data_IF_440300818287
#
_entry.id   IF_440300818287
#
_cell.length_a   1.000
_cell.length_b   1.000
_cell.length_c   1.000
_cell.angle_alpha   90.00
_cell.angle_beta   90.00
_cell.angle_gamma   90.00
#
_symmetry.space_group_name_H-M   'P 1'
#
loop_
_entity.id
_entity.type
_entity.pdbx_description
1 polymer ?
#
# COMPACT_ATOMS: atom_id res chain seq x y z
N UNK A 1 -54.08 81.63 -41.32
CA UNK A 1 -54.88 81.13 -41.77
C UNK A 1 -56.40 82.71 -41.86
N UNK A 2 -57.04 82.90 -43.30
CA UNK A 2 -57.66 83.53 -43.40
C UNK A 2 -58.85 83.12 -43.07
N UNK A 3 -59.66 83.79 -42.03
CA UNK A 3 -60.68 84.11 -41.73
C UNK A 3 -61.78 84.16 -42.99
N UNK A 4 -62.34 82.82 -43.35
CA UNK A 4 -63.53 82.53 -44.93
C UNK A 4 -65.12 83.57 -43.78
N UNK A 5 -64.80 84.77 -43.29
CA UNK A 5 -65.66 85.43 -42.91
C UNK A 5 -67.10 85.42 -44.17
N UNK A 6 -67.91 84.91 -43.57
CA UNK A 6 -69.44 84.53 -44.43
C UNK A 6 -69.70 86.45 -44.86
N UNK A 7 -69.92 86.76 -45.62
CA UNK A 7 -70.73 87.99 -46.36
C UNK A 7 -71.75 87.61 -46.10
N UNK A 8 -72.80 87.86 -44.93
CA UNK A 8 -74.00 87.52 -44.99
C UNK A 8 -75.09 88.33 -45.53
N UNK A 9 -74.49 89.93 -46.07
CA UNK A 9 -74.91 90.86 -46.35
C UNK A 9 -75.45 90.80 -48.14
N UNK A 10 -74.09 90.28 -48.74
CA UNK A 10 -74.15 89.75 -49.74
C UNK A 10 -74.83 88.10 -50.02
N UNK A 11 -74.90 87.28 -48.93
CA UNK A 11 -76.00 86.12 -49.28
C UNK A 11 -77.16 86.61 -48.48
N UNK A 12 -78.07 87.47 -48.11
CA UNK A 12 -78.70 88.11 -47.98
C UNK A 12 -79.77 88.40 -49.32
N UNK A 13 -78.72 89.39 -50.33
CA UNK A 13 -79.32 90.08 -51.28
C UNK A 13 -78.99 89.26 -52.27
N UNK A 14 -78.70 87.92 -52.51
CA UNK A 14 -79.15 87.25 -53.51
C UNK A 14 -80.22 86.63 -53.05
N UNK A 15 -80.79 86.03 -51.73
CA UNK A 15 -82.09 85.57 -51.12
C UNK A 15 -82.97 86.45 -51.94
N UNK A 16 -82.62 88.08 -52.04
CA UNK A 16 -83.94 88.71 -51.98
C UNK A 16 -83.92 88.85 -53.47
N UNK A 17 -82.95 88.55 -54.09
CA UNK A 17 -82.97 88.42 -55.31
C UNK A 17 -83.14 87.11 -56.16
N UNK A 18 -83.15 86.09 -55.45
CA UNK A 18 -83.79 85.24 -55.93
C UNK A 18 -85.63 84.94 -55.46
N UNK A 19 -85.86 86.08 -54.82
CA UNK A 19 -87.31 86.17 -54.52
C UNK A 19 -87.81 85.86 -53.36
N UNK A 20 -86.81 85.46 -51.97
CA UNK A 20 -87.48 85.80 -50.55
C UNK A 20 -87.60 87.28 -50.40
N UNK A 21 -88.79 87.02 -49.63
CA UNK A 21 -88.77 88.26 -48.48
C UNK A 21 -87.14 88.95 -47.57
N UNK A 22 -87.62 90.15 -47.39
CA UNK A 22 -86.41 90.75 -46.59
C UNK A 22 -86.55 90.20 -45.08
N UNK A 23 -87.47 89.53 -44.59
CA UNK A 23 -87.34 89.09 -43.32
C UNK A 23 -87.14 87.47 -43.82
N UNK A 24 -87.32 86.63 -44.73
CA UNK A 24 -86.82 85.55 -44.94
C UNK A 24 -85.34 85.45 -45.02
N UNK A 25 -84.91 86.52 -46.05
CA UNK A 25 -83.48 86.72 -46.57
C UNK A 25 -82.95 86.81 -45.25
N UNK A 26 -83.17 87.47 -44.54
CA UNK A 26 -81.94 87.95 -43.03
C UNK A 26 -82.08 86.74 -42.26
N UNK A 27 -83.09 86.67 -42.12
CA UNK A 27 -83.64 85.24 -41.04
C UNK A 27 -82.15 83.65 -41.78
N UNK A 28 -82.41 83.43 -42.73
CA UNK A 28 -81.88 82.53 -43.85
C UNK A 28 -80.07 82.61 -43.54
N UNK A 29 -80.13 84.07 -43.79
CA UNK A 29 -78.63 84.24 -44.03
C UNK A 29 -78.26 84.64 -42.71
N UNK A 30 -78.84 84.86 -41.35
CA UNK A 30 -78.11 84.76 -39.59
C UNK A 30 -78.40 83.39 -39.14
N UNK A 31 -79.39 82.55 -39.88
CA UNK A 31 -79.14 81.08 -39.32
C UNK A 31 -78.36 80.31 -40.14
N UNK A 32 -77.82 80.73 -41.42
CA UNK A 32 -76.75 79.90 -42.42
C UNK A 32 -75.19 80.37 -41.54
N UNK A 33 -75.02 81.65 -40.85
CA UNK A 33 -73.73 82.59 -40.03
C UNK A 33 -73.90 81.42 -39.22
N UNK A 34 -75.09 81.79 -38.29
CA UNK A 34 -75.04 80.68 -36.87
C UNK A 34 -74.40 79.70 -37.26
N UNK A 35 -74.80 78.81 -37.92
CA UNK A 35 -74.56 77.22 -38.26
C UNK A 35 -73.15 77.14 -38.92
N UNK A 36 -72.48 78.06 -39.85
CA UNK A 36 -71.53 78.23 -40.24
C UNK A 36 -70.07 78.59 -38.90
N UNK A 37 -70.70 79.84 -38.15
CA UNK A 37 -70.04 79.91 -37.09
C UNK A 37 -69.63 78.90 -35.57
N UNK A 38 -70.95 78.18 -35.68
CA UNK A 38 -70.76 76.88 -34.47
C UNK A 38 -70.23 75.37 -35.40
N UNK A 39 -70.02 75.23 -36.39
CA UNK A 39 -69.02 74.72 -37.03
C UNK A 39 -67.37 75.04 -37.36
N UNK A 40 -66.87 76.31 -36.97
CA UNK A 40 -65.59 76.43 -37.25
C UNK A 40 -64.87 76.24 -36.18
N UNK A 41 -63.66 75.83 -36.59
CA UNK A 41 -62.50 76.10 -35.13
C UNK A 41 -62.26 77.26 -35.09
N UNK A 42 -62.53 77.68 -33.29
CA UNK A 42 -62.07 78.73 -32.89
C UNK A 42 -60.47 78.83 -32.41
N UNK A 43 -60.33 80.18 -32.78
CA UNK A 43 -58.53 80.09 -32.34
C UNK A 43 -58.63 80.12 -30.69
N UNK A 44 -59.79 79.68 -29.70
CA UNK A 44 -59.35 79.40 -28.78
C UNK A 44 -59.50 77.63 -28.90
N UNK A 45 -60.09 77.08 -29.69
CA UNK A 45 -60.16 75.37 -29.96
C UNK A 45 -58.33 75.36 -30.19
N UNK A 46 -57.50 76.14 -31.23
CA UNK A 46 -56.26 75.67 -31.53
C UNK A 46 -55.51 75.76 -30.20
N UNK A 47 -55.65 77.29 -29.25
CA UNK A 47 -55.00 77.26 -28.25
C UNK A 47 -54.73 75.82 -27.52
N UNK A 48 -56.04 75.83 -27.00
CA UNK A 48 -56.58 74.85 -26.24
C UNK A 48 -55.62 73.45 -26.98
N UNK A 49 -55.78 72.97 -27.82
CA UNK A 49 -55.17 72.14 -28.65
C UNK A 49 -53.19 72.02 -28.57
N UNK A 50 -52.83 73.61 -28.79
CA UNK A 50 -51.51 73.14 -28.68
C UNK A 50 -51.33 73.54 -27.08
N UNK A 51 -51.55 74.44 -25.91
CA UNK A 51 -51.24 73.79 -24.71
C UNK A 51 -51.41 72.49 -24.85
N UNK A 52 -52.39 71.18 -25.04
CA UNK A 52 -52.41 69.78 -24.68
C UNK A 52 -51.07 68.99 -25.39
N UNK A 53 -50.76 69.52 -26.52
CA UNK A 53 -49.58 69.14 -27.59
C UNK A 53 -48.27 69.43 -26.23
N UNK A 54 -47.96 70.87 -25.74
CA UNK A 54 -46.95 71.13 -25.14
C UNK A 54 -47.22 70.52 -23.97
N UNK A 55 -47.95 70.24 -23.18
CA UNK A 55 -48.01 69.55 -21.84
C UNK A 55 -47.72 68.16 -22.33
N UNK A 56 -47.97 67.85 -23.73
CA UNK A 56 -48.03 65.90 -23.54
C UNK A 56 -46.36 66.20 -24.31
N UNK A 57 -45.82 67.04 -24.58
CA UNK A 57 -44.34 66.84 -24.83
C UNK A 57 -43.66 67.03 -23.58
N UNK A 58 -44.08 67.93 -22.84
CA UNK A 58 -43.27 68.21 -21.39
C UNK A 58 -43.46 66.54 -20.77
N UNK A 59 -44.38 65.76 -20.81
CA UNK A 59 -44.96 65.26 -20.29
C UNK A 59 -43.99 63.81 -20.55
N UNK A 60 -43.83 63.47 -22.53
CA UNK A 60 -42.90 62.59 -22.92
C UNK A 60 -41.57 63.05 -22.59
N UNK A 61 -40.71 64.30 -22.26
CA UNK A 61 -39.44 64.85 -22.58
C UNK A 61 -39.09 64.33 -20.75
N UNK A 62 -40.08 64.27 -19.96
CA UNK A 62 -39.82 64.04 -18.25
C UNK A 62 -39.74 62.80 -18.55
N UNK A 63 -40.83 61.25 -19.14
CA UNK A 63 -40.24 60.39 -18.84
C UNK A 63 -39.17 59.50 -19.98
N UNK A 64 -39.01 60.15 -20.79
CA UNK A 64 -37.58 59.53 -21.77
C UNK A 64 -36.54 59.75 -20.63
N UNK A 65 -36.09 61.43 -20.09
CA UNK A 65 -35.52 61.32 -18.86
C UNK A 65 -35.37 60.72 -17.50
N UNK A 66 -36.58 60.50 -17.38
CA UNK A 66 -36.61 59.41 -16.00
C UNK A 66 -35.73 57.92 -16.47
N UNK A 67 -36.37 57.15 -17.89
CA UNK A 67 -35.98 56.06 -18.34
C UNK A 67 -34.59 56.09 -18.40
N UNK A 68 -33.98 56.96 -19.10
CA UNK A 68 -32.76 57.36 -18.96
C UNK A 68 -32.04 57.30 -17.83
N UNK A 69 -32.40 58.17 -16.61
CA UNK A 69 -31.97 57.85 -15.76
C UNK A 69 -31.51 56.67 -15.62
N UNK A 70 -33.08 55.65 -14.66
CA UNK A 70 -32.88 54.23 -14.93
C UNK A 70 -32.07 53.38 -15.12
N UNK A 71 -32.12 53.53 -16.44
CA UNK A 71 -31.44 52.39 -17.70
C UNK A 71 -29.42 53.05 -17.26
N UNK A 72 -29.04 53.97 -16.97
CA UNK A 72 -28.05 54.01 -16.45
C UNK A 72 -27.55 54.23 -15.07
N UNK A 73 -28.71 53.94 -14.49
CA UNK A 73 -28.53 53.46 -12.87
C UNK A 73 -28.75 51.96 -13.08
N UNK A 74 -29.23 51.18 -13.71
CA UNK A 74 -28.67 49.56 -13.61
C UNK A 74 -27.75 48.89 -14.54
N UNK A 75 -27.69 49.91 -15.65
CA UNK A 75 -25.84 50.16 -16.08
C UNK A 75 -24.68 49.80 -15.05
N UNK A 76 -25.19 50.86 -14.51
CA UNK A 76 -24.04 50.98 -13.32
C UNK A 76 -24.37 50.22 -12.14
N UNK A 77 -25.01 49.55 -11.91
CA UNK A 77 -25.27 48.51 -11.16
C UNK A 77 -24.70 46.52 -11.48
N UNK A 78 -25.23 46.76 -12.69
CA UNK A 78 -24.70 45.60 -13.41
C UNK A 78 -23.17 45.52 -14.09
N UNK A 79 -22.28 46.15 -13.69
CA UNK A 79 -21.11 46.84 -14.06
C UNK A 79 -20.19 46.32 -12.41
N UNK A 80 -20.96 46.45 -11.57
CA UNK A 80 -20.47 46.62 -10.06
C UNK A 80 -20.89 45.22 -10.03
N UNK A 81 -21.66 44.47 -10.24
CA UNK A 81 -22.05 43.25 -10.22
C UNK A 81 -20.91 42.14 -10.85
N UNK A 82 -20.75 42.83 -12.36
CA UNK A 82 -20.08 42.11 -13.08
C UNK A 82 -18.18 42.23 -12.27
N UNK A 83 -18.13 43.13 -11.58
CA UNK A 83 -16.60 43.46 -11.56
C UNK A 83 -16.59 42.49 -10.17
N UNK A 84 -17.28 42.46 -9.30
CA UNK A 84 -17.84 41.91 -7.85
C UNK A 84 -17.18 40.26 -8.70
N UNK A 85 -18.16 39.65 -8.66
CA UNK A 85 -18.49 38.29 -9.73
C UNK A 85 -16.51 37.93 -10.07
N UNK A 86 -16.25 39.03 -10.92
CA UNK A 86 -14.99 38.66 -11.40
C UNK A 86 -13.87 38.34 -10.57
N UNK A 87 -13.83 39.49 -9.34
CA UNK A 87 -13.28 39.36 -8.15
C UNK A 87 -13.06 38.16 -7.59
N UNK A 88 -14.41 37.96 -6.89
CA UNK A 88 -14.18 36.59 -6.30
C UNK A 88 -14.01 35.58 -7.32
N UNK A 89 -13.93 35.08 -8.60
CA UNK A 89 -13.79 34.22 -9.52
C UNK A 89 -12.22 34.17 -9.26
N UNK A 90 -11.83 35.71 -9.39
CA UNK A 90 -10.38 35.59 -9.31
C UNK A 90 -9.35 35.01 -8.27
N UNK A 91 -10.41 35.41 -7.10
CA UNK A 91 -9.95 34.80 -5.94
C UNK A 91 -9.95 33.19 -5.61
N UNK A 92 -10.99 32.97 -6.16
CA UNK A 92 -11.22 31.53 -6.28
C UNK A 92 -9.96 30.50 -6.93
N UNK A 93 -10.19 30.96 -8.22
CA UNK A 93 -8.80 30.55 -8.82
C UNK A 93 -7.19 30.85 -7.73
N UNK A 94 -7.05 31.78 -7.40
CA UNK A 94 -5.78 31.87 -6.95
C UNK A 94 -5.88 30.75 -5.60
N UNK A 95 -6.81 30.85 -5.31
CA UNK A 95 -7.04 29.76 -3.79
C UNK A 95 -7.24 28.04 -4.27
N UNK A 96 -7.53 28.19 -5.04
CA UNK A 96 -7.27 26.63 -6.20
C UNK A 96 -5.79 25.90 -6.23
N UNK A 97 -5.48 27.32 -7.16
CA UNK A 97 -4.07 27.09 -7.70
C UNK A 97 -2.93 26.81 -5.75
N UNK A 98 -2.96 27.10 -4.87
CA UNK A 98 -2.53 27.07 -3.73
C UNK A 98 -2.82 25.95 -3.13
N UNK A 99 -4.16 25.47 -3.39
CA UNK A 99 -4.49 24.12 -2.84
C UNK A 99 -3.64 23.01 -3.68
N UNK A 100 -3.80 23.40 -5.20
CA UNK A 100 -3.32 22.31 -6.13
C UNK A 100 -1.58 22.16 -5.37
N UNK A 101 -1.05 23.49 -5.54
CA UNK A 101 0.36 23.32 -4.93
C UNK A 101 0.93 22.65 -3.35
N UNK A 102 -0.35 23.14 -2.46
CA UNK A 102 0.57 22.07 -1.25
C UNK A 102 0.16 20.85 -1.68
N UNK A 103 -1.13 20.22 -2.19
CA UNK A 103 -1.25 18.64 -2.46
C UNK A 103 -0.05 18.15 -3.17
N UNK A 104 0.51 19.16 -4.09
CA UNK A 104 1.96 18.73 -4.75
C UNK A 104 3.06 18.65 -3.98
N UNK A 105 3.20 19.39 -3.11
CA UNK A 105 4.12 19.26 -2.38
C UNK A 105 4.29 18.02 -1.28
N UNK A 106 3.00 17.96 -0.56
CA UNK A 106 2.39 17.08 0.50
C UNK A 106 2.97 15.31 -0.42
N UNK A 107 2.45 15.60 -1.61
CA UNK A 107 2.47 14.26 -2.57
C UNK A 107 3.93 13.95 -2.97
N UNK A 108 4.45 14.63 -2.90
CA UNK A 108 5.96 14.90 -3.49
C UNK A 108 6.82 14.43 -2.23
N UNK A 109 6.33 14.66 -0.80
CA UNK A 109 7.50 14.78 0.04
C UNK A 109 6.66 12.94 1.03
N UNK A 110 5.48 12.70 0.70
CA UNK A 110 5.18 11.63 1.01
C UNK A 110 5.99 10.31 -0.11
N UNK A 111 5.81 10.98 -1.28
CA UNK A 111 6.64 9.46 -2.12
C UNK A 111 8.72 9.53 -1.70
N UNK A 112 8.97 10.26 -1.45
CA UNK A 112 10.18 10.74 -0.76
C UNK A 112 10.12 9.70 0.31
N UNK A 113 9.43 9.90 0.83
CA UNK A 113 9.56 9.17 2.75
C UNK A 113 9.04 7.73 2.35
N UNK A 114 8.29 7.35 1.46
CA UNK A 114 8.06 5.64 1.27
C UNK A 114 9.73 4.88 0.26
N UNK A 115 9.99 6.27 -0.72
CA UNK A 115 11.24 5.59 -1.63
C UNK A 115 12.13 5.29 -0.03
N UNK A 116 12.33 5.83 1.01
CA UNK A 116 13.14 6.17 1.97
C UNK A 116 13.08 4.50 3.16
N UNK A 117 11.67 4.55 2.85
CA UNK A 117 11.32 3.81 3.65
C UNK A 117 11.70 2.13 2.99
N UNK A 118 11.42 1.92 1.90
CA UNK A 118 11.05 0.48 1.07
C UNK A 118 13.20 0.78 1.23
N UNK A 119 13.82 1.40 0.75
CA UNK A 119 15.32 1.22 0.79
C UNK A 119 15.94 0.95 1.93
N UNK A 120 15.55 1.96 3.56
CA UNK A 120 15.77 1.22 5.19
C UNK A 120 15.27 -0.75 4.84
N UNK A 121 13.78 -0.87 5.09
CA UNK A 121 13.92 -2.28 4.80
C UNK A 121 14.38 -3.05 3.89
N UNK A 122 14.66 -2.75 2.78
CA UNK A 122 15.81 -3.67 1.74
C UNK A 122 16.84 -3.41 2.54
N UNK A 123 17.19 -2.96 2.66
CA UNK A 123 19.19 -2.82 3.38
C UNK A 123 18.80 -3.83 5.02
N UNK A 124 18.02 -3.45 5.45
CA UNK A 124 17.94 -4.61 6.86
C UNK A 124 17.80 -5.41 6.44
N UNK A 125 16.99 -6.03 5.02
CA UNK A 125 16.77 -7.53 4.83
C UNK A 125 17.77 -8.04 4.27
N UNK A 126 18.79 -7.32 3.41
CA UNK A 126 19.75 -7.61 3.02
C UNK A 126 21.25 -8.17 4.00
N UNK A 127 21.34 -7.44 5.28
CA UNK A 127 22.16 -7.51 6.35
C UNK A 127 21.74 -8.75 7.06
N UNK A 128 20.17 -9.10 7.25
CA UNK A 128 19.50 -10.22 8.33
C UNK A 128 19.87 -11.20 7.56
N UNK A 129 19.84 -11.58 5.48
CA UNK A 129 20.38 -12.78 4.88
C UNK A 129 21.59 -13.20 5.37
N UNK A 130 22.24 -12.03 5.08
CA UNK A 130 23.74 -12.27 5.17
C UNK A 130 24.17 -12.41 6.43
N UNK A 131 23.16 -12.56 7.40
CA UNK A 131 23.76 -13.02 8.86
C UNK A 131 23.30 -14.32 9.04
N UNK A 132 21.80 -14.73 8.39
CA UNK A 132 21.45 -16.11 8.36
C UNK A 132 22.53 -17.00 7.35
N UNK A 133 22.95 -16.44 6.54
CA UNK A 133 24.06 -17.36 5.64
C UNK A 133 25.51 -17.41 6.10
N UNK A 134 25.52 -16.50 6.82
CA UNK A 134 27.11 -16.80 7.78
C UNK A 134 27.06 -17.81 9.04
N UNK A 135 25.69 -17.73 10.00
CA UNK A 135 25.44 -18.52 11.08
C UNK A 135 25.27 -20.06 10.36
N UNK A 136 24.95 -20.31 9.44
CA UNK A 136 24.43 -21.41 8.42
C UNK A 136 26.08 -22.12 8.22
N UNK A 137 26.85 -21.18 7.61
CA UNK A 137 28.07 -22.04 7.25
C UNK A 137 29.07 -21.80 8.62
N UNK A 138 29.02 -21.37 9.68
CA UNK A 138 29.33 -21.55 10.99
C UNK A 138 29.08 -22.91 11.61
N UNK A 139 27.63 -23.07 11.48
CA UNK A 139 27.28 -24.21 12.01
C UNK A 139 28.04 -25.68 10.81
N UNK A 140 27.74 -25.32 9.62
CA UNK A 140 28.12 -26.16 8.83
C UNK A 140 29.33 -26.60 8.93
N UNK A 141 30.44 -25.89 9.73
CA UNK A 141 31.80 -25.82 9.32
C UNK A 141 31.89 -26.85 11.12
N UNK A 142 30.89 -26.24 12.13
CA UNK A 142 31.06 -26.44 13.25
C UNK A 142 30.59 -28.31 13.10
N UNK A 143 29.74 -29.12 12.67
CA UNK A 143 29.07 -30.00 12.48
C UNK A 143 30.39 -30.94 11.58
N UNK A 144 30.76 -30.15 10.64
CA UNK A 144 32.25 -31.23 9.94
C UNK A 144 33.56 -31.55 10.82
N UNK A 145 33.76 -30.31 11.53
CA UNK A 145 34.99 -30.45 12.85
C UNK A 145 34.30 -31.89 13.77
N UNK A 146 32.97 -31.82 13.86
CA UNK A 146 32.39 -32.53 15.29
C UNK A 146 32.23 -33.97 14.31
N UNK A 147 32.19 -34.33 12.98
CA UNK A 147 32.09 -35.62 12.29
C UNK A 147 33.63 -35.95 12.34
N UNK A 148 34.73 -35.35 11.72
CA UNK A 148 35.90 -35.44 11.65
C UNK A 148 36.39 -36.24 13.18
N UNK A 149 36.00 -35.20 13.78
CA UNK A 149 36.70 -35.54 15.67
C UNK A 149 35.61 -36.72 15.95
N UNK A 150 34.77 -37.22 15.96
CA UNK A 150 34.39 -38.78 15.78
C UNK A 150 34.59 -39.68 14.92
N UNK A 151 34.85 -39.50 13.94
CA UNK A 151 35.64 -40.22 12.80
C UNK A 151 36.91 -40.70 13.38
N UNK A 152 38.00 -39.85 14.23
CA UNK A 152 38.91 -40.06 14.71
C UNK A 152 39.01 -40.71 15.96
N UNK A 153 38.32 -40.48 16.71
CA UNK A 153 38.11 -41.41 17.68
C UNK A 153 37.50 -42.52 17.78
N UNK A 154 36.78 -42.99 17.14
CA UNK A 154 36.43 -44.25 15.89
C UNK A 154 37.81 -45.01 15.62
N UNK A 155 38.42 -44.45 15.12
CA UNK A 155 39.66 -44.80 14.61
C UNK A 155 41.03 -45.47 15.22
N UNK A 156 40.84 -44.78 16.56
CA UNK A 156 41.73 -44.67 17.75
C UNK A 156 41.35 -46.16 18.47
N UNK A 157 39.82 -45.68 18.99
CA UNK A 157 38.96 -46.73 20.15
C UNK A 157 39.73 -48.56 18.89
N UNK A 158 39.42 -48.65 17.47
CA UNK A 158 39.37 -49.37 16.25
C UNK A 158 40.80 -50.26 16.74
N UNK A 159 41.69 -48.96 16.59
CA UNK A 159 43.36 -49.74 16.98
C UNK A 159 43.54 -49.81 18.02
N UNK A 160 43.16 -49.38 19.29
CA UNK A 160 43.15 -49.87 20.58
C UNK A 160 42.99 -51.11 20.63
N UNK A 161 41.63 -51.40 19.95
CA UNK A 161 40.99 -52.67 20.12
C UNK A 161 42.00 -54.18 19.16
N UNK A 162 42.44 -53.42 17.88
CA UNK A 162 42.99 -54.50 17.57
C UNK A 162 44.35 -54.60 18.26
N UNK A 163 44.80 -53.95 19.10
CA UNK A 163 46.19 -54.44 19.69
C UNK A 163 45.76 -54.96 20.91
N UNK A 164 44.87 -55.17 21.84
CA UNK A 164 44.62 -55.38 23.12
C UNK A 164 43.96 -57.13 22.39
N UNK A 165 43.23 -57.53 21.62
CA UNK A 165 43.18 -58.74 20.41
C UNK A 165 44.15 -59.09 20.37
N UNK A 166 45.31 -59.04 19.90
CA UNK A 166 46.59 -59.16 19.43
C UNK A 166 47.12 -59.42 20.58
N UNK A 167 47.43 -59.00 21.86
CA UNK A 167 47.58 -58.46 23.15
C UNK A 167 46.97 -60.13 23.66
N UNK A 168 46.04 -60.47 23.97
CA UNK A 168 45.32 -61.46 24.53
C UNK A 168 45.34 -62.63 23.63
N UNK A 169 45.65 -62.67 22.11
CA UNK A 169 45.95 -63.69 21.16
C UNK A 169 47.33 -64.43 21.96
N UNK A 170 48.37 -63.37 22.07
CA UNK A 170 50.01 -63.65 22.34
C UNK A 170 49.45 -64.83 23.98
N UNK A 171 49.32 -63.65 24.73
CA UNK A 171 48.79 -64.06 25.93
C UNK A 171 47.99 -65.46 26.47
N UNK A 172 47.22 -66.07 25.80
CA UNK A 172 46.54 -67.02 25.42
C UNK A 172 47.65 -68.42 24.85
N UNK A 173 48.54 -68.09 23.86
CA UNK A 173 49.47 -68.69 23.31
C UNK A 173 50.64 -69.00 24.07
N UNK A 174 50.65 -68.20 24.92
CA UNK A 174 51.75 -68.53 26.18
C UNK A 174 51.51 -69.30 26.88
N UNK A 175 50.13 -68.85 27.70
CA UNK A 175 49.58 -69.56 29.03
C UNK A 175 49.20 -71.43 28.52
N UNK A 176 49.09 -71.67 26.94
CA UNK A 176 48.82 -72.79 25.98
C UNK A 176 50.21 -73.73 26.05
N UNK A 177 51.75 -72.78 25.78
CA UNK A 177 52.72 -73.51 25.70
C UNK A 177 53.55 -73.65 27.16
N UNK A 178 53.20 -72.94 27.99
CA UNK A 178 53.74 -72.78 29.42
C UNK A 178 52.85 -73.90 29.58
N UNK A 179 51.65 -74.41 29.72
CA UNK A 179 50.65 -75.39 30.58
C UNK A 179 50.84 -77.00 29.53
N UNK A 180 51.45 -76.72 28.71
CA UNK A 180 51.75 -77.80 27.56
C UNK A 180 52.86 -78.32 28.40
N UNK A 181 54.20 -77.53 28.41
CA UNK A 181 55.28 -78.18 29.19
C UNK A 181 54.95 -78.49 30.54
N UNK A 182 54.16 -77.85 31.44
CA UNK A 182 54.28 -78.51 32.80
C UNK A 182 53.69 -79.78 32.97
N UNK A 183 52.58 -80.25 31.54
CA UNK A 183 52.06 -81.47 31.80
C UNK A 183 52.76 -82.23 31.66
N UNK A 184 54.02 -82.18 29.97
CA UNK A 184 55.45 -82.75 29.71
C UNK A 184 56.19 -82.93 30.90
N UNK A 185 56.38 -81.80 31.55
CA UNK A 185 57.43 -82.20 32.91
C UNK A 185 56.79 -83.09 34.06
N UNK A 186 55.36 -82.77 33.98
CA UNK A 186 54.95 -83.71 35.21
C UNK A 186 54.80 -85.07 34.75
N UNK A 187 54.75 -85.25 33.55
CA UNK A 187 54.71 -86.67 32.90
C UNK A 187 56.00 -87.31 32.95
N UNK A 188 56.96 -86.88 32.64
CA UNK A 188 58.42 -87.21 32.74
C UNK A 188 58.36 -87.07 34.35
N UNK A 189 58.52 -86.59 35.35
CA UNK A 189 58.30 -86.61 37.01
C UNK A 189 57.80 -87.81 36.79
N UNK A 190 56.49 -88.17 36.58
CA UNK A 190 56.00 -89.08 37.28
C UNK A 190 56.52 -90.91 36.56
N UNK A 191 57.39 -90.35 34.97
CA UNK A 191 57.68 -91.73 34.33
C UNK A 191 59.16 -92.12 35.30
N UNK A 192 59.98 -91.25 35.75
CA UNK A 192 61.41 -90.87 36.89
C UNK A 192 60.34 -91.79 38.10
N UNK A 193 59.76 -91.25 38.63
CA UNK A 193 59.00 -91.56 40.23
C UNK A 193 58.71 -93.14 39.78
N UNK A 194 58.17 -93.60 39.31
CA UNK A 194 57.33 -95.05 38.90
C UNK A 194 58.34 -96.04 38.39
N UNK A 195 59.69 -95.86 37.54
CA UNK A 195 60.45 -96.42 37.38
C UNK A 195 61.48 -96.78 38.85
N UNK A 196 61.80 -95.44 39.34
CA UNK A 196 62.67 -95.50 40.54
C UNK A 196 61.26 -96.64 41.49
N UNK A 197 60.33 -96.45 42.01
CA UNK A 197 59.77 -97.58 42.37
C UNK A 197 60.01 -99.27 42.02
N UNK A 198 59.89 -99.24 40.82
CA UNK A 198 59.40 -100.49 40.08
C UNK A 198 61.45 -100.98 40.67
N UNK A 199 62.02 -99.93 40.65
CA UNK A 199 63.72 -100.24 40.82
C UNK A 199 63.78 -100.77 42.34
N UNK A 200 63.13 -99.99 43.10
CA UNK A 200 62.89 -100.37 44.72
C UNK A 200 62.63 -101.41 45.16
N UNK A 201 61.15 -101.75 44.18
CA UNK A 201 60.26 -103.11 44.47
C UNK A 201 61.51 -104.48 44.35
N UNK A 202 61.80 -104.22 43.04
CA UNK A 202 62.93 -105.55 42.87
C UNK A 202 64.13 -105.54 43.00
N UNK A 203 64.50 -104.39 44.09
CA UNK A 203 65.11 -104.64 45.03
C UNK A 203 65.09 -104.88 46.26
N UNK A 204 63.77 -104.65 46.83
CA UNK A 204 63.17 -105.23 47.96
C UNK A 204 62.39 -106.94 48.11
N UNK A 205 61.90 -107.22 46.85
CA UNK A 205 61.78 -108.54 46.74
C UNK A 205 62.65 -109.66 46.29
N UNK A 206 63.79 -109.05 45.77
CA UNK A 206 64.99 -109.97 44.96
C UNK A 206 65.82 -110.35 46.24
N UNK A 207 66.07 -109.55 47.45
CA UNK A 207 66.49 -109.51 48.64
C UNK A 207 65.98 -109.85 49.74
N UNK A 208 64.63 -110.03 49.73
CA UNK A 208 63.94 -111.04 50.39
C UNK A 208 63.48 -112.61 49.33
N UNK A 209 63.54 -112.27 48.34
CA UNK A 209 63.86 -113.99 48.29
C UNK A 209 65.02 -114.25 48.05
N UNK A 210 66.50 -113.77 47.95
CA UNK A 210 67.68 -114.43 48.88
C UNK A 210 67.58 -114.75 50.04
N UNK A 211 66.82 -113.81 51.29
CA UNK A 211 66.82 -114.46 52.39
C UNK A 211 65.69 -115.40 52.60
N UNK A 212 64.68 -115.90 51.71
CA UNK A 212 63.82 -116.69 51.98
C UNK A 212 64.18 -117.65 51.68
N UNK A 213 64.80 -117.87 50.32
CA UNK A 213 65.82 -119.31 49.90
C UNK A 213 66.75 -119.41 50.76
N UNK A 214 67.73 -118.70 51.32
CA UNK A 214 68.77 -118.98 51.92
C UNK A 214 68.22 -119.47 53.82
N UNK A 215 67.06 -119.16 54.33
CA UNK A 215 66.50 -119.80 55.47
C UNK A 215 65.75 -121.51 54.49
N UNK A 216 65.27 -121.41 53.84
CA UNK A 216 64.40 -122.98 52.67
C UNK A 216 65.93 -123.50 52.71
N UNK A 217 67.07 -123.31 52.40
CA UNK A 217 68.25 -123.87 52.41
C UNK A 217 68.71 -124.77 53.63
N UNK A 218 68.86 -123.70 54.81
CA UNK A 218 69.15 -123.99 56.05
C UNK A 218 67.84 -125.11 56.70
N UNK A 219 66.72 -124.98 56.46
CA UNK A 219 65.93 -125.71 56.91
C UNK A 219 65.76 -127.32 56.24
N UNK A 220 66.53 -127.34 54.79
CA UNK A 220 66.04 -128.78 54.04
C UNK A 220 67.67 -129.41 54.60
N UNK A 221 68.48 -128.64 55.28
CA UNK A 221 69.50 -129.79 55.23
C UNK A 221 69.25 -130.35 57.15
N UNK A 222 68.45 -129.51 57.71
CA UNK A 222 68.49 -129.25 59.13
C UNK A 222 67.30 -130.75 58.74
N UNK A 223 66.26 -131.08 57.81
CA UNK A 223 65.32 -132.29 57.75
C UNK A 223 66.34 -133.60 57.45
#
# INVERSE_FOLDING_TARGET
>A
MSAVALDTLKFAKRLKEAGFSEQQAETLAEAEAELFEARLVTKEDIAVLEHKIEEIRIQLDRKIGDVRTELKQDIAELDRKIEDVRTELKQDIAGLDRKIEEIRTELKHDIAELDRKIEDVRTELKQDIAELDRKIEDVRTELKQDIAGLDRKIEEIRTELKHDIAELDRNIKEVRVESKRGLENLRTAFQRDMKDLEYRMVIKLGSLMVVAVGAMATLVKLL
#
